data_IF_754188416457
#
_entry.id   IF_754188416457
#
_cell.length_a   1.000
_cell.length_b   1.000
_cell.length_c   1.000
_cell.angle_alpha   90.00
_cell.angle_beta   90.00
_cell.angle_gamma   90.00
#
_symmetry.space_group_name_H-M   'P 1'
#
loop_
_entity.id
_entity.type
_entity.pdbx_description
1 polymer ?
#
# COMPACT_ATOMS: atom_id res chain seq x y z
N UNK A 1 -43.95 -4.64 2.66
CA UNK A 1 -42.49 -5.30 1.91
C UNK A 1 -42.53 -3.75 0.52
N UNK A 2 -41.11 -3.04 1.27
CA UNK A 2 -41.25 -1.64 0.64
C UNK A 2 -39.99 -2.66 -0.47
N UNK A 3 -40.25 -2.33 -2.01
CA UNK A 3 -39.10 -2.74 -3.19
C UNK A 3 -38.54 -2.37 -3.35
N UNK A 4 -37.05 -2.79 -2.19
CA UNK A 4 -35.63 -2.06 -2.45
C UNK A 4 -34.98 -1.93 -3.87
N UNK A 5 -35.53 -1.29 -4.74
CA UNK A 5 -34.46 -1.07 -5.98
C UNK A 5 -33.30 -0.69 -5.65
N UNK A 6 -32.58 -1.42 -6.79
CA UNK A 6 -31.14 -1.52 -6.40
C UNK A 6 -30.76 -0.40 -7.38
N UNK A 7 -30.27 0.17 -6.77
CA UNK A 7 -29.68 1.65 -7.83
C UNK A 7 -28.21 1.63 -7.48
N UNK A 8 -27.39 2.64 -8.35
CA UNK A 8 -26.21 2.27 -8.46
C UNK A 8 -25.16 3.02 -7.06
N UNK A 9 -26.29 3.60 -6.80
CA UNK A 9 -25.97 4.01 -4.93
C UNK A 9 -26.20 3.24 -3.46
N UNK A 10 -26.91 2.09 -4.02
CA UNK A 10 -27.63 1.17 -2.66
C UNK A 10 -27.17 0.03 -3.37
N UNK A 11 -26.63 -0.50 -2.37
CA UNK A 11 -26.69 -2.31 -2.99
C UNK A 11 -27.50 -3.26 -2.61
N UNK A 12 -28.78 -3.13 -2.31
CA UNK A 12 -29.92 -3.73 -2.20
C UNK A 12 -30.18 -4.46 -1.17
N UNK A 13 -28.97 -5.33 -0.95
CA UNK A 13 -28.85 -6.11 0.06
C UNK A 13 -29.45 -6.31 1.67
N UNK A 14 -29.97 -6.94 2.26
CA UNK A 14 -30.47 -6.39 3.71
C UNK A 14 -29.47 -7.12 4.10
N UNK A 15 -28.69 -6.54 4.77
CA UNK A 15 -27.15 -6.91 5.43
C UNK A 15 -27.53 -7.46 7.42
N UNK A 16 -28.17 -6.79 7.61
CA UNK A 16 -29.14 -7.14 9.02
C UNK A 16 -29.39 -8.73 8.99
N UNK A 17 -30.54 -8.39 8.06
CA UNK A 17 -31.28 -10.18 7.87
C UNK A 17 -30.14 -10.92 7.59
N UNK A 18 -29.20 -11.22 6.64
CA UNK A 18 -28.21 -11.87 6.20
C UNK A 18 -28.01 -12.13 7.18
N UNK A 19 -26.62 -11.01 8.41
CA UNK A 19 -25.88 -11.57 9.16
C UNK A 19 -26.95 -12.07 10.50
N UNK A 20 -28.29 -11.93 10.68
CA UNK A 20 -29.16 -12.74 11.50
C UNK A 20 -29.41 -14.37 10.98
N UNK A 21 -29.49 -14.52 9.46
CA UNK A 21 -29.40 -15.89 9.07
C UNK A 21 -28.36 -16.69 9.36
N UNK A 22 -27.38 -15.76 8.80
CA UNK A 22 -25.84 -16.63 9.30
C UNK A 22 -25.77 -17.08 10.89
N UNK A 23 -26.02 -16.16 11.79
CA UNK A 23 -26.00 -16.31 12.77
C UNK A 23 -26.78 -17.42 13.60
N UNK A 24 -27.94 -17.02 13.09
CA UNK A 24 -28.75 -18.75 13.24
C UNK A 24 -28.63 -19.89 12.79
N UNK A 25 -28.16 -20.28 11.06
CA UNK A 25 -27.56 -21.18 11.04
C UNK A 25 -26.29 -21.94 11.51
N UNK A 26 -24.85 -20.81 12.17
CA UNK A 26 -24.18 -20.78 13.09
C UNK A 26 -24.42 -21.19 14.49
N UNK A 27 -25.68 -21.01 15.12
CA UNK A 27 -26.19 -21.18 16.07
C UNK A 27 -26.99 -22.82 16.15
N UNK A 28 -27.33 -23.14 14.93
CA UNK A 28 -27.61 -24.84 15.09
C UNK A 28 -25.86 -25.60 15.38
N UNK A 29 -25.01 -25.41 15.30
CA UNK A 29 -24.18 -25.80 16.04
C UNK A 29 -23.64 -27.09 15.02
N UNK A 30 -24.39 -27.46 13.96
CA UNK A 30 -24.35 -28.48 13.56
C UNK A 30 -22.39 -28.29 12.64
N UNK A 31 -21.49 -28.69 13.05
CA UNK A 31 -20.38 -29.16 12.04
C UNK A 31 -20.49 -29.54 10.53
N UNK A 32 -21.48 -30.35 10.60
CA UNK A 32 -21.87 -30.25 8.50
C UNK A 32 -22.55 -29.13 8.23
N UNK A 33 -23.05 -28.04 8.95
CA UNK A 33 -23.22 -26.67 8.11
C UNK A 33 -22.30 -25.58 7.93
N UNK A 34 -21.79 -25.75 8.80
CA UNK A 34 -20.63 -24.97 8.77
C UNK A 34 -19.79 -25.31 7.64
N UNK A 35 -19.28 -26.91 7.37
CA UNK A 35 -18.68 -27.04 6.58
C UNK A 35 -19.40 -27.30 5.13
N UNK A 36 -20.69 -27.61 4.88
CA UNK A 36 -21.52 -27.26 3.96
C UNK A 36 -21.06 -25.90 3.77
N UNK A 37 -21.35 -24.99 4.28
CA UNK A 37 -21.26 -23.69 4.09
C UNK A 37 -20.03 -22.93 3.60
N UNK A 38 -19.21 -23.66 4.26
CA UNK A 38 -17.45 -23.33 3.89
C UNK A 38 -17.29 -24.21 2.43
N UNK A 39 -17.51 -24.37 1.91
CA UNK A 39 -17.69 -25.76 0.62
C UNK A 39 -18.68 -25.10 -0.17
N UNK A 40 -19.68 -24.38 -0.08
CA UNK A 40 -20.52 -23.67 -0.83
C UNK A 40 -19.45 -21.92 -1.08
N UNK A 41 -19.11 -21.62 -0.02
CA UNK A 41 -18.58 -20.59 -0.09
C UNK A 41 -17.12 -20.71 -0.93
N UNK A 42 -16.77 -21.57 -0.61
CA UNK A 42 -15.24 -22.38 -1.54
C UNK A 42 -15.79 -22.02 -3.21
N UNK A 43 -17.11 -23.03 -3.29
CA UNK A 43 -17.37 -22.91 -4.74
C UNK A 43 -17.60 -21.84 -5.32
N UNK A 44 -18.43 -20.71 -4.71
CA UNK A 44 -19.01 -19.65 -5.11
C UNK A 44 -17.94 -18.92 -5.75
N UNK A 45 -16.71 -19.40 -5.13
CA UNK A 45 -15.66 -18.40 -5.41
C UNK A 45 -14.84 -18.83 -6.62
N UNK A 46 -14.98 -20.21 -6.59
CA UNK A 46 -13.72 -20.82 -7.70
C UNK A 46 -15.11 -20.47 -8.89
N UNK A 47 -16.42 -20.49 -8.72
CA UNK A 47 -17.19 -19.98 -10.03
C UNK A 47 -17.32 -18.43 -10.16
N UNK A 48 -16.65 -17.59 -9.20
CA UNK A 48 -16.34 -15.96 -9.26
C UNK A 48 -15.03 -15.70 -10.49
N UNK A 49 -13.82 -16.89 -9.99
CA UNK A 49 -12.89 -17.25 -10.34
C UNK A 49 -12.61 -17.38 -11.69
N UNK A 50 -13.62 -18.34 -12.16
CA UNK A 50 -13.67 -18.68 -13.43
C UNK A 50 -13.57 -18.02 -14.59
N UNK A 51 -12.89 -18.16 -15.71
CA UNK A 51 -12.30 -17.25 -16.71
C UNK A 51 -14.13 -17.24 -17.82
N UNK A 52 -13.89 -16.10 -18.32
CA UNK A 52 -14.94 -16.35 -18.96
C UNK A 52 -14.95 -16.98 -19.98
N UNK A 53 -16.21 -17.95 -20.12
CA UNK A 53 -16.50 -18.76 -21.15
C UNK A 53 -16.62 -17.57 -22.50
N UNK A 54 -16.67 -18.51 -23.89
CA UNK A 54 -16.82 -17.67 -25.08
C UNK A 54 -18.12 -17.18 -25.17
N UNK A 55 -18.82 -16.04 -24.96
CA UNK A 55 -19.67 -15.35 -24.70
C UNK A 55 -19.98 -14.93 -23.68
N UNK A 56 -19.85 -15.18 -22.75
CA UNK A 56 -20.15 -14.09 -20.98
C UNK A 56 -18.56 -13.50 -20.75
N UNK A 57 -18.96 -12.30 -20.45
CA UNK A 57 -18.04 -11.67 -19.58
C UNK A 57 -17.69 -12.09 -18.21
N UNK A 58 -16.43 -12.92 -18.05
CA UNK A 58 -16.58 -13.76 -16.45
C UNK A 58 -16.77 -12.59 -15.48
N UNK A 59 -17.08 -12.98 -14.20
CA UNK A 59 -17.62 -12.34 -13.30
C UNK A 59 -16.01 -11.42 -12.38
N UNK A 60 -14.94 -11.67 -12.95
CA UNK A 60 -13.85 -10.71 -12.57
C UNK A 60 -14.14 -9.55 -14.11
N UNK A 61 -14.54 -9.58 -14.94
CA UNK A 61 -14.61 -8.63 -16.07
C UNK A 61 -15.85 -7.67 -16.22
N UNK A 62 -17.13 -8.91 -15.23
CA UNK A 62 -18.44 -7.90 -15.39
C UNK A 62 -18.17 -7.06 -14.06
N UNK A 63 -19.05 -6.10 -14.75
CA UNK A 63 -19.48 -4.69 -13.75
C UNK A 63 -20.97 -4.72 -13.42
N UNK A 64 -21.15 -5.63 -13.63
CA UNK A 64 -22.71 -6.03 -13.06
C UNK A 64 -22.81 -5.65 -11.51
N UNK A 65 -24.08 -5.09 -11.24
CA UNK A 65 -24.03 -5.04 -9.42
C UNK A 65 -24.53 -6.09 -9.26
N UNK A 66 -25.27 -7.23 -9.51
CA UNK A 66 -25.26 -8.38 -9.25
C UNK A 66 -24.04 -9.23 -8.37
N UNK A 67 -23.19 -9.34 -9.46
CA UNK A 67 -21.71 -10.06 -9.59
C UNK A 67 -21.42 -9.33 -7.92
N UNK A 68 -21.34 -7.90 -7.75
CA UNK A 68 -20.96 -7.54 -6.82
C UNK A 68 -21.77 -7.14 -5.53
N UNK A 69 -22.70 -7.65 -5.64
CA UNK A 69 -23.64 -8.25 -4.18
C UNK A 69 -23.07 -9.51 -3.85
N UNK A 70 -22.68 -10.38 -4.45
CA UNK A 70 -22.33 -11.60 -3.90
C UNK A 70 -20.71 -11.62 -3.55
N UNK A 71 -19.74 -10.70 -3.99
CA UNK A 71 -18.89 -9.73 -3.32
C UNK A 71 -19.12 -9.30 -2.09
N UNK A 72 -20.08 -8.87 -1.81
CA UNK A 72 -20.41 -8.25 -0.39
C UNK A 72 -21.23 -9.24 0.85
N UNK A 73 -21.72 -10.12 -0.23
CA UNK A 73 -21.89 -11.13 1.00
C UNK A 73 -21.05 -11.92 1.36
N UNK A 74 -20.03 -12.20 0.37
CA UNK A 74 -18.90 -13.07 0.55
C UNK A 74 -17.81 -12.31 1.86
N UNK A 75 -17.30 -11.28 1.54
CA UNK A 75 -16.54 -10.34 2.42
C UNK A 75 -17.44 -10.24 3.67
N UNK A 76 -18.28 -10.42 3.98
CA UNK A 76 -19.58 -10.44 5.19
C UNK A 76 -19.78 -11.41 5.61
N UNK A 77 -19.05 -12.75 5.02
CA UNK A 77 -19.49 -14.12 5.55
C UNK A 77 -18.78 -14.23 7.19
N UNK A 78 -19.72 -14.71 8.25
CA UNK A 78 -18.93 -15.30 9.74
C UNK A 78 -18.00 -15.74 9.42
N UNK A 79 -18.45 -16.89 8.50
CA UNK A 79 -16.99 -18.20 8.45
C UNK A 79 -15.68 -17.38 8.44
N UNK A 80 -15.70 -16.63 7.42
CA UNK A 80 -14.35 -15.79 7.43
C UNK A 80 -13.40 -15.32 8.58
N UNK A 81 -14.30 -15.23 9.91
CA UNK A 81 -13.66 -14.72 11.18
C UNK A 81 -12.36 -15.71 11.75
N UNK A 82 -13.28 -17.42 10.94
CA UNK A 82 -11.77 -18.81 11.49
C UNK A 82 -11.47 -18.88 10.34
N UNK A 83 -10.10 -17.19 10.35
CA UNK A 83 -8.93 -17.59 9.00
C UNK A 83 -8.26 -18.30 9.31
N UNK A 84 -7.72 -19.43 10.10
CA UNK A 84 -7.13 -20.52 10.00
C UNK A 84 -7.77 -21.45 9.17
N UNK A 85 -8.68 -21.83 9.11
CA UNK A 85 -9.52 -22.65 8.75
C UNK A 85 -9.82 -22.33 7.25
N UNK A 86 -10.10 -20.82 6.82
CA UNK A 86 -10.50 -20.58 5.19
C UNK A 86 -9.79 -19.71 5.10
N UNK A 87 -8.14 -19.89 5.45
CA UNK A 87 -7.53 -19.15 4.48
C UNK A 87 -7.29 -19.41 3.55
N UNK A 88 -7.21 -20.98 2.30
CA UNK A 88 -7.14 -20.52 1.14
C UNK A 88 -8.17 -19.88 0.50
N UNK A 89 -9.21 -20.00 1.26
CA UNK A 89 -10.51 -19.46 0.72
C UNK A 89 -10.82 -17.86 0.58
N UNK A 90 -9.96 -17.42 1.52
CA UNK A 90 -9.96 -16.03 1.82
C UNK A 90 -8.81 -15.38 0.97
N UNK A 91 -7.61 -16.07 1.13
CA UNK A 91 -6.59 -15.46 -0.10
C UNK A 91 -6.88 -15.13 -1.28
N UNK A 92 -7.68 -16.51 -2.33
CA UNK A 92 -8.80 -16.41 -3.23
C UNK A 92 -9.53 -15.38 -3.23
N UNK A 93 -10.66 -14.75 -2.32
CA UNK A 93 -11.76 -13.96 -2.46
C UNK A 93 -10.52 -12.35 -2.44
N UNK A 94 -9.94 -12.19 -1.08
CA UNK A 94 -8.91 -11.11 -1.79
C UNK A 94 -8.24 -10.30 -3.23
N UNK A 95 -7.56 -11.90 -3.56
CA UNK A 95 -6.86 -12.12 -4.86
C UNK A 95 -7.87 -11.42 -5.64
N UNK A 96 -9.50 -12.11 -5.88
CA UNK A 96 -10.42 -11.65 -7.26
C UNK A 96 -11.09 -10.53 -6.74
N UNK A 97 -11.29 -9.69 -5.47
CA UNK A 97 -11.76 -8.45 -5.01
C UNK A 97 -10.90 -6.65 -5.59
N UNK A 98 -9.45 -7.60 -5.53
CA UNK A 98 -8.58 -7.03 -5.96
C UNK A 98 -8.16 -7.18 -8.05
N UNK A 99 -8.51 -8.01 -7.99
CA UNK A 99 -8.71 -8.32 -9.87
C UNK A 99 -9.96 -7.71 -10.50
N UNK A 100 -10.99 -7.24 -9.44
CA UNK A 100 -12.16 -6.70 -10.05
C UNK A 100 -11.91 -4.93 -10.82
N UNK A 101 -12.32 -4.64 -11.65
CA UNK A 101 -11.86 -3.40 -12.54
C UNK A 101 -12.05 -2.25 -11.44
N UNK A 102 -11.13 -1.19 -11.97
CA UNK A 102 -11.32 -0.11 -10.50
C UNK A 102 -12.47 0.55 -10.15
N UNK A 103 -13.55 0.40 -11.18
CA UNK A 103 -14.78 0.97 -11.39
C UNK A 103 -15.67 0.06 -10.22
N UNK A 104 -15.85 -1.55 -10.60
CA UNK A 104 -17.10 -2.27 -10.21
C UNK A 104 -16.11 -2.21 -8.07
N UNK A 105 -14.39 -2.33 -8.41
CA UNK A 105 -14.02 -2.17 -7.09
C UNK A 105 -14.49 -0.62 -6.11
N UNK A 106 -14.30 0.45 -6.57
CA UNK A 106 -15.03 1.68 -6.02
C UNK A 106 -16.34 1.46 -5.63
N UNK A 107 -16.91 0.96 -6.72
CA UNK A 107 -18.22 0.87 -6.07
C UNK A 107 -18.46 -0.33 -4.89
N UNK A 108 -17.70 -1.73 -5.17
CA UNK A 108 -18.30 -2.52 -3.60
C UNK A 108 -17.60 -1.74 -2.59
N UNK A 109 -16.39 -1.03 -2.46
CA UNK A 109 -15.92 0.18 -1.77
C UNK A 109 -16.95 1.03 -0.64
N UNK A 110 -17.78 1.72 -2.62
CA UNK A 110 -18.93 2.60 -1.88
C UNK A 110 -19.90 1.63 -0.86
N UNK A 111 -20.39 0.69 -1.58
CA UNK A 111 -21.62 -0.25 -0.65
C UNK A 111 -20.97 -0.39 0.78
N UNK A 112 -19.72 -0.97 1.05
CA UNK A 112 -19.20 -1.05 2.36
C UNK A 112 -19.25 0.18 3.57
N UNK A 113 -18.73 1.74 2.12
CA UNK A 113 -19.30 2.64 3.03
C UNK A 113 -20.44 3.04 3.28
N UNK A 114 -21.62 2.59 2.89
CA UNK A 114 -23.27 2.37 3.36
C UNK A 114 -23.53 1.62 4.64
N UNK A 115 -22.52 0.76 4.61
CA UNK A 115 -23.13 -0.43 5.50
C UNK A 115 -23.21 0.08 6.79
N UNK A 116 -23.12 -0.33 7.98
CA UNK A 116 -23.18 -0.45 8.94
C UNK A 116 -21.38 -0.27 9.67
N UNK A 117 -21.29 0.16 10.54
CA UNK A 117 -19.52 0.04 11.68
C UNK A 117 -19.50 -0.94 11.29
N UNK A 118 -19.99 -2.01 12.43
CA UNK A 118 -20.25 -3.56 12.35
C UNK A 118 -19.55 -4.45 11.43
N UNK A 119 -20.03 -4.67 10.20
CA UNK A 119 -19.85 -4.77 8.99
C UNK A 119 -18.50 -4.67 8.23
N UNK A 120 -18.21 -3.22 8.46
CA UNK A 120 -16.67 -2.68 8.20
C UNK A 120 -16.15 -3.27 9.27
N UNK A 121 -16.33 -3.06 10.92
CA UNK A 121 -15.17 -3.69 11.41
C UNK A 121 -14.89 -5.36 11.39
N UNK A 122 -15.85 -5.90 10.43
CA UNK A 122 -15.84 -7.13 10.30
C UNK A 122 -14.97 -7.66 9.35
N UNK A 123 -14.96 -7.12 8.88
CA UNK A 123 -14.16 -7.13 7.00
C UNK A 123 -12.73 -6.94 7.18
N UNK A 124 -12.75 -5.30 8.10
CA UNK A 124 -11.24 -5.33 8.75
C UNK A 124 -10.81 -6.49 9.73
N UNK A 125 -11.14 -6.90 10.26
CA UNK A 125 -11.12 -7.97 11.54
C UNK A 125 -10.40 -8.85 10.99
N UNK A 126 -11.23 -9.61 9.73
CA UNK A 126 -10.67 -10.97 8.91
C UNK A 126 -9.31 -10.42 8.18
N UNK A 127 -9.50 -9.61 7.59
CA UNK A 127 -8.24 -9.11 6.62
C UNK A 127 -6.49 -8.93 7.83
N UNK A 128 -6.92 -7.96 8.64
CA UNK A 128 -6.14 -8.05 10.07
C UNK A 128 -5.73 -9.49 10.01
N UNK A 129 -6.52 -10.32 10.72
CA UNK A 129 -6.09 -11.95 11.00
C UNK A 129 -5.37 -12.63 10.21
N UNK A 130 -5.70 -12.41 9.11
CA UNK A 130 -5.09 -13.12 8.01
C UNK A 130 -3.58 -11.96 7.61
N UNK A 131 -3.68 -11.19 7.96
CA UNK A 131 -1.71 -10.58 7.77
C UNK A 131 -1.31 -10.89 8.92
N UNK A 132 -1.86 -10.90 9.93
CA UNK A 132 -1.25 -11.83 11.05
C UNK A 132 -1.24 -13.00 11.04
N UNK A 133 -1.47 -13.94 10.62
CA UNK A 133 -1.42 -15.09 10.51
C UNK A 133 -0.57 -15.29 9.67
N UNK A 134 -0.28 -15.65 8.48
CA UNK A 134 0.78 -14.98 7.63
C UNK A 134 2.43 -14.36 8.03
N UNK A 135 1.96 -13.33 8.42
CA UNK A 135 3.52 -12.77 9.37
C UNK A 135 3.98 -13.82 10.01
N UNK A 136 2.80 -14.42 11.08
CA UNK A 136 3.81 -14.69 12.67
C UNK A 136 4.08 -16.35 12.37
N UNK A 137 2.99 -16.42 11.52
CA UNK A 137 3.36 -18.20 11.23
C UNK A 137 4.33 -18.91 10.30
N UNK A 138 5.55 -19.52 10.58
CA UNK A 138 6.54 -19.71 9.88
C UNK A 138 6.23 -20.33 8.57
N UNK A 139 5.09 -21.45 9.02
CA UNK A 139 4.39 -22.38 7.42
C UNK A 139 4.09 -21.24 6.93
N UNK A 140 3.86 -20.46 7.15
CA UNK A 140 3.07 -19.63 6.05
C UNK A 140 3.80 -18.80 4.92
N UNK A 141 4.96 -18.06 5.78
CA UNK A 141 6.01 -17.40 5.23
C UNK A 141 6.00 -17.06 3.65
N UNK A 142 5.55 -18.80 3.04
CA UNK A 142 5.28 -18.25 1.23
C UNK A 142 4.15 -17.67 0.59
N UNK A 143 3.33 -17.19 1.99
CA UNK A 143 1.92 -16.84 1.14
C UNK A 143 2.50 -15.02 1.16
N UNK A 144 1.44 -14.31 -0.02
CA UNK A 144 1.73 -12.99 0.13
C UNK A 144 0.79 -12.43 0.93
N UNK A 145 0.85 -11.73 1.81
CA UNK A 145 0.02 -11.03 2.44
C UNK A 145 -0.39 -9.56 1.63
N UNK A 146 0.19 -9.11 0.79
CA UNK A 146 0.42 -7.77 0.07
C UNK A 146 -1.12 -7.88 -0.04
N UNK A 147 -1.85 -8.82 -0.72
CA UNK A 147 -2.98 -8.00 -1.44
C UNK A 147 -4.11 -7.89 0.10
N UNK A 148 -3.93 -8.59 0.77
CA UNK A 148 -4.89 -8.34 1.97
C UNK A 148 -4.64 -7.05 2.37
N UNK A 149 -2.73 -6.73 2.37
CA UNK A 149 -2.83 -5.03 3.11
C UNK A 149 -3.06 -4.18 2.22
N UNK A 150 -3.34 -4.26 0.84
CA UNK A 150 -3.67 -3.61 -0.15
C UNK A 150 -5.36 -3.04 -0.04
N UNK A 151 -5.89 -3.95 0.01
CA UNK A 151 -7.61 -4.25 0.08
C UNK A 151 -8.04 -3.56 1.44
N UNK A 152 -6.94 -3.42 2.66
CA UNK A 152 -7.03 -2.79 4.14
C UNK A 152 -6.65 -1.03 3.19
N UNK A 153 -5.59 -1.03 2.54
CA UNK A 153 -4.94 0.43 2.09
C UNK A 153 -6.48 0.84 1.84
N UNK A 154 -7.28 0.51 0.73
CA UNK A 154 -8.28 0.97 0.60
C UNK A 154 -9.36 1.40 1.35
N UNK A 155 -9.83 0.47 2.30
CA UNK A 155 -10.41 0.35 3.17
C UNK A 155 -10.12 1.73 4.10
N UNK A 156 -8.86 1.74 4.37
CA UNK A 156 -8.34 2.38 5.23
C UNK A 156 -8.19 3.93 4.91
N UNK A 157 -7.80 4.02 3.46
CA UNK A 157 -8.02 6.07 2.55
C UNK A 157 -9.78 6.32 2.56
N UNK A 158 -10.59 5.63 2.22
CA UNK A 158 -12.39 5.89 2.55
C UNK A 158 -12.33 5.92 3.73
N UNK A 159 -11.90 5.01 4.80
CA UNK A 159 -11.90 5.64 5.87
C UNK A 159 -11.45 7.07 7.03
N UNK A 160 -10.70 7.34 6.19
CA UNK A 160 -9.88 8.89 6.51
C UNK A 160 -11.01 9.68 5.98
N UNK A 161 -11.79 9.79 4.59
CA UNK A 161 -13.19 10.52 4.56
C UNK A 161 -14.32 10.33 4.85
N UNK A 162 -14.63 9.05 5.34
CA UNK A 162 -15.88 8.94 6.03
C UNK A 162 -16.24 8.63 7.45
N UNK A 163 -14.59 8.44 7.85
CA UNK A 163 -14.77 7.87 9.60
C UNK A 163 -15.95 6.84 9.84
N UNK A 164 -15.88 5.63 8.56
CA UNK A 164 -16.71 4.87 8.97
C UNK A 164 -16.37 3.54 10.51
N UNK A 165 -15.07 3.68 10.65
CA UNK A 165 -14.68 3.20 12.14
C UNK A 165 -13.30 3.74 12.40
N UNK A 166 -13.17 3.25 13.93
CA UNK A 166 -12.25 4.50 14.79
C UNK A 166 -10.86 3.45 13.75
N UNK A 167 -9.81 4.51 13.39
CA UNK A 167 -8.42 4.35 12.83
C UNK A 167 -7.66 3.06 13.75
N UNK A 168 -7.90 2.76 15.26
CA UNK A 168 -7.16 2.02 16.02
C UNK A 168 -7.69 1.00 15.39
N UNK A 169 -8.24 0.95 15.07
CA UNK A 169 -9.05 -0.60 14.68
C UNK A 169 -7.95 -1.62 13.33
N UNK A 170 -7.35 -0.51 12.18
CA UNK A 170 -6.77 -0.40 11.54
C UNK A 170 -5.37 -1.21 12.31
N UNK A 171 -5.18 -0.57 13.14
CA UNK A 171 -3.53 -0.86 13.74
C UNK A 171 -3.07 -2.60 13.92
N UNK A 172 -2.10 -3.06 13.96
CA UNK A 172 -1.72 -4.81 13.76
C UNK A 172 -1.08 -4.94 14.69
N UNK A 173 -1.10 -4.81 16.01
CA UNK A 173 -0.37 -4.74 16.91
C UNK A 173 0.95 -6.63 17.13
N UNK A 174 -0.17 -7.12 16.76
CA UNK A 174 0.54 -8.68 16.97
C UNK A 174 1.48 -9.02 15.30
N UNK A 175 1.14 -8.58 14.42
CA UNK A 175 2.29 -8.64 13.44
C UNK A 175 3.00 -7.97 13.24
N UNK A 176 3.11 -7.18 14.40
CA UNK A 176 4.52 -5.59 13.96
C UNK A 176 5.72 -6.18 15.10
N UNK A 177 4.84 -6.94 16.38
CA UNK A 177 6.17 -7.41 17.44
C UNK A 177 6.85 -8.27 16.62
N UNK A 178 6.33 -9.53 15.98
CA UNK A 178 7.50 -9.90 15.21
C UNK A 178 8.49 -9.57 14.12
N UNK A 179 8.41 -8.49 13.94
CA UNK A 179 9.52 -7.50 13.18
C UNK A 179 10.25 -6.94 13.37
N UNK A 180 11.74 -6.91 12.82
CA UNK A 180 12.50 -6.18 13.28
C UNK A 180 12.65 -4.66 12.25
N UNK A 181 12.03 -3.48 12.73
CA UNK A 181 11.79 -2.44 12.23
C UNK A 181 12.82 -2.16 11.42
N UNK A 182 14.00 -2.05 11.57
CA UNK A 182 15.59 -1.74 11.37
C UNK A 182 15.98 -2.41 9.92
N UNK A 183 15.25 -3.48 9.51
CA UNK A 183 15.77 -4.65 8.78
C UNK A 183 14.48 -4.16 7.77
N UNK A 184 12.93 -4.07 8.08
CA UNK A 184 11.87 -4.03 7.18
C UNK A 184 12.43 -2.32 6.96
N UNK A 185 12.63 -1.19 7.46
CA UNK A 185 12.79 0.30 6.77
C UNK A 185 14.15 -0.17 5.86
N UNK A 186 15.66 -0.77 6.23
CA UNK A 186 16.47 -1.23 5.15
C UNK A 186 15.67 -1.74 3.97
N UNK A 187 15.05 -2.76 4.04
CA UNK A 187 13.73 -3.81 3.00
C UNK A 187 13.25 -2.20 2.14
N UNK A 188 12.33 -1.46 2.74
CA UNK A 188 11.74 -0.37 2.39
C UNK A 188 12.38 0.72 1.44
N UNK A 189 13.78 0.81 1.78
CA UNK A 189 14.63 1.82 0.95
C UNK A 189 15.40 0.99 -0.25
N UNK A 190 15.84 -0.20 -0.10
CA UNK A 190 16.26 -1.23 -1.07
C UNK A 190 15.33 -1.88 -2.16
N UNK A 191 14.62 -2.09 -1.59
CA UNK A 191 13.47 -3.14 -2.46
C UNK A 191 12.38 -2.56 -2.32
N UNK A 192 11.40 -1.32 -2.90
CA UNK A 192 10.63 -0.69 -3.06
C UNK A 192 9.44 -1.45 -3.67
N UNK A 193 9.40 -2.67 -4.71
CA UNK A 193 8.69 -3.94 -4.88
C UNK A 193 7.80 -4.52 -4.22
N UNK A 194 9.41 -5.17 -2.86
CA UNK A 194 9.03 -6.28 -1.85
C UNK A 194 7.98 -5.51 -0.76
N UNK A 195 6.71 -6.21 -0.43
CA UNK A 195 6.21 -6.44 0.66
C UNK A 195 7.24 -5.69 2.01
N UNK A 196 6.73 -4.30 2.18
CA UNK A 196 7.13 -3.76 3.73
C UNK A 196 6.33 -3.45 4.53
N UNK A 197 6.42 -2.91 5.92
CA UNK A 197 5.75 -2.42 6.95
C UNK A 197 5.50 -1.20 6.71
N UNK A 198 6.60 -1.07 6.89
CA UNK A 198 7.05 0.66 6.48
C UNK A 198 6.18 1.30 5.55
N UNK A 199 5.90 0.39 4.30
CA UNK A 199 5.18 1.40 3.30
C UNK A 199 3.48 1.24 3.59
N UNK A 200 3.50 0.53 4.89
CA UNK A 200 1.39 0.31 4.88
C UNK A 200 1.49 1.28 6.50
N UNK A 201 1.88 2.35 6.84
CA UNK A 201 2.06 3.16 7.62
C UNK A 201 0.40 2.84 8.76
N UNK A 202 -0.84 2.69 8.45
CA UNK A 202 -1.82 2.51 8.81
C UNK A 202 -1.95 1.03 9.35
N UNK A 203 -1.03 -0.04 9.40
CA UNK A 203 -0.99 -1.00 10.04
C UNK A 203 -0.47 -0.99 11.46
N UNK A 204 0.89 0.35 11.69
CA UNK A 204 1.64 0.31 12.39
C UNK A 204 1.25 0.98 13.40
N UNK A 205 1.43 0.43 14.79
CA UNK A 205 0.51 1.14 16.24
C UNK A 205 1.67 2.50 16.68
N UNK A 206 1.21 3.58 16.72
CA UNK A 206 1.77 4.69 17.38
C UNK A 206 3.38 4.76 17.99
N UNK A 207 3.24 3.65 19.05
CA UNK A 207 4.90 3.19 19.72
C UNK A 207 5.30 2.75 18.98
N UNK A 208 5.21 2.19 17.72
CA UNK A 208 6.58 1.76 16.19
C UNK A 208 6.85 3.09 15.45
N UNK A 209 6.01 3.74 15.62
CA UNK A 209 6.02 4.82 14.35
C UNK A 209 6.37 5.51 14.97
N UNK A 210 6.51 5.82 16.57
CA UNK A 210 7.78 6.76 16.99
C UNK A 210 8.86 6.33 16.88
N UNK A 211 9.15 4.73 17.23
CA UNK A 211 10.55 4.29 17.04
C UNK A 211 11.25 4.42 15.76
N UNK A 212 9.97 3.94 15.00
CA UNK A 212 10.89 4.27 13.22
C UNK A 212 11.17 5.50 13.01
N UNK A 213 10.12 6.65 13.11
CA UNK A 213 11.03 7.96 13.62
C UNK A 213 12.27 8.34 14.41
N UNK A 214 12.47 7.24 15.44
CA UNK A 214 13.76 8.01 16.41
C UNK A 214 14.96 7.44 15.50
N UNK A 215 14.54 5.76 14.89
CA UNK A 215 15.33 5.02 14.05
C UNK A 215 16.04 6.02 12.56
N UNK A 216 15.29 6.63 12.11
CA UNK A 216 15.41 7.57 11.07
C UNK A 216 15.89 8.50 10.97
N UNK A 217 15.45 9.43 11.98
CA UNK A 217 16.50 10.60 12.69
C UNK A 217 17.97 10.48 13.43
N UNK A 218 18.27 8.85 13.79
CA UNK A 218 19.26 8.48 13.76
C UNK A 218 20.04 8.47 12.95
N UNK A 219 19.61 7.77 11.72
CA UNK A 219 19.90 7.44 10.61
C UNK A 219 20.67 8.73 9.77
N UNK A 220 19.68 9.71 9.67
CA UNK A 220 19.90 10.77 8.88
C UNK A 220 21.16 11.90 9.74
N UNK A 221 20.95 11.36 10.81
CA UNK A 221 22.32 12.55 11.71
C UNK A 221 23.59 11.58 11.59
N UNK A 222 23.58 10.30 11.59
CA UNK A 222 25.23 9.65 11.21
C UNK A 222 25.51 9.78 9.86
N UNK A 223 24.35 10.08 8.65
CA UNK A 223 25.25 10.42 7.32
C UNK A 223 25.27 11.56 7.13
N UNK A 224 24.72 12.41 7.90
CA UNK A 224 25.44 14.12 7.83
C UNK A 224 26.61 14.22 8.95
N UNK A 225 26.75 13.45 9.70
CA UNK A 225 28.05 13.24 10.39
C UNK A 225 29.11 12.62 9.66
N UNK A 226 28.94 11.51 8.64
CA UNK A 226 29.77 11.15 7.66
C UNK A 226 30.03 11.81 6.69
N UNK A 227 29.07 12.77 6.09
CA UNK A 227 28.93 13.70 5.24
C UNK A 227 30.02 14.72 5.52
N UNK A 228 29.75 15.34 6.69
CA UNK A 228 30.36 16.77 7.11
C UNK A 228 32.21 16.44 7.34
N UNK A 229 32.51 14.58 7.65
CA UNK A 229 33.91 14.29 7.95
C UNK A 229 34.36 14.21 6.39
N UNK A 230 33.74 13.71 5.72
CA UNK A 230 34.50 13.16 4.13
C UNK A 230 34.30 14.51 3.09
N UNK A 231 33.65 15.53 3.46
CA UNK A 231 33.78 16.97 3.42
C UNK A 231 35.13 17.68 3.68
N UNK A 232 35.31 17.85 5.12
CA UNK A 232 36.12 17.99 5.70
C UNK A 232 37.47 17.57 5.48
N UNK A 233 37.64 16.17 5.26
CA UNK A 233 38.80 15.64 4.79
C UNK A 233 39.18 15.67 3.00
N UNK A 234 38.07 15.78 2.60
CA UNK A 234 38.25 16.50 0.68
C UNK A 234 38.69 18.00 0.46
N UNK A 235 37.98 18.99 1.62
CA UNK A 235 38.73 20.25 1.88
C UNK A 235 40.31 20.18 2.39
N UNK A 236 40.68 19.40 3.58
CA UNK A 236 42.30 19.31 4.03
C UNK A 236 43.30 19.17 2.48
N UNK A 237 42.63 17.71 1.81
CA UNK A 237 43.32 17.44 0.54
C UNK A 237 43.57 18.61 -0.63
N UNK A 238 42.19 19.26 -0.73
CA UNK A 238 42.22 20.41 -1.90
C UNK A 238 43.26 21.41 -1.07
N UNK A 239 42.99 21.48 -0.06
CA UNK A 239 44.27 22.53 0.09
C UNK A 239 45.40 22.32 0.17
N UNK A 240 45.77 21.11 0.77
CA UNK A 240 47.04 20.33 0.70
C UNK A 240 47.51 20.12 -0.85
N UNK A 241 46.86 19.74 -1.92
CA UNK A 241 46.97 19.64 -3.26
C UNK A 241 47.06 21.13 -3.86
N UNK A 242 46.29 22.37 -3.70
CA UNK A 242 46.22 23.68 -4.08
C UNK A 242 48.06 24.31 -3.62
N UNK A 243 48.50 23.81 -1.82
CA UNK A 243 49.66 24.32 -1.57
C UNK A 243 50.95 24.11 -2.34
N UNK A 244 50.62 22.27 -3.01
CA UNK A 244 51.71 21.74 -3.64
C UNK A 244 51.63 21.91 -5.09
N UNK A 245 51.07 23.02 -5.76
CA UNK A 245 51.17 23.35 -6.86
C UNK A 245 52.19 24.64 -7.28
N UNK A 246 52.80 23.96 -8.27
CA UNK A 246 54.31 24.74 -8.20
C UNK A 246 54.02 26.42 -8.62
N UNK A 247 54.51 27.51 -7.29
CA UNK A 247 54.41 28.78 -7.93
C UNK A 247 54.86 28.97 -9.18
N UNK A 248 53.98 28.87 -9.87
CA UNK A 248 54.86 29.52 -11.49
C UNK A 248 55.94 30.75 -11.22
N UNK A 249 56.94 30.83 -11.72
CA UNK A 249 58.03 31.67 -11.24
C UNK A 249 57.46 32.86 -12.33
N UNK A 250 57.41 34.12 -11.31
CA UNK A 250 56.65 35.24 -11.44
C UNK A 250 58.11 36.13 -12.03
N UNK A 251 58.36 36.11 -13.42
CA UNK A 251 58.86 36.93 -14.30
C UNK A 251 57.99 38.05 -14.59
N UNK A 252 59.21 38.72 -13.39
CA UNK A 252 59.15 40.08 -13.40
C UNK A 252 60.26 40.21 -14.38
N UNK A 253 59.80 40.44 -15.32
CA UNK A 253 60.82 41.97 -16.31
C UNK A 253 60.16 42.36 -17.66
N UNK A 254 59.80 43.93 -17.12
CA UNK A 254 59.46 44.58 -18.57
C UNK A 254 58.79 44.50 -19.76
N UNK A 255 57.87 45.39 -20.32
CA UNK A 255 57.78 45.77 -21.60
C UNK A 255 56.83 46.75 -21.32
N UNK A 256 56.55 48.08 -21.22
CA UNK A 256 56.04 48.75 -21.79
C UNK A 256 55.61 49.23 -22.94
N UNK A 257 55.06 48.15 -24.18
CA UNK A 257 54.39 48.56 -25.70
C UNK A 257 53.23 47.21 -25.57
N UNK A 258 52.15 47.25 -25.11
CA UNK A 258 50.93 46.66 -25.70
C UNK A 258 49.67 47.46 -25.41
N UNK A 259 49.55 48.56 -26.06
CA UNK A 259 48.67 49.15 -26.28
C UNK A 259 48.73 49.27 -27.57
N UNK A 260 47.76 48.99 -28.06
CA UNK A 260 46.89 48.94 -29.38
C UNK A 260 47.53 47.18 -30.09
N UNK A 261 46.45 46.35 -30.22
CA UNK A 261 45.96 45.36 -30.77
C UNK A 261 44.48 44.82 -30.84
N UNK A 262 44.15 44.56 -29.51
CA UNK A 262 42.68 44.08 -28.82
C UNK A 262 41.57 44.74 -28.70
N UNK A 263 41.86 46.31 -29.43
CA UNK A 263 40.53 46.94 -29.35
C UNK A 263 39.78 46.82 -31.19
N UNK A 264 40.49 45.94 -31.92
CA UNK A 264 39.50 45.80 -33.34
C UNK A 264 38.59 43.94 -33.60
N UNK A 265 38.53 43.29 -32.55
CA UNK A 265 38.08 42.19 -32.29
C UNK A 265 36.45 42.34 -31.66
N UNK A 266 36.05 43.40 -30.68
CA UNK A 266 35.33 43.37 -30.45
C UNK A 266 33.72 44.11 -30.74
N UNK A 267 33.74 44.54 -31.96
CA UNK A 267 33.13 45.33 -33.13
C UNK A 267 32.20 44.76 -33.78
N UNK A 268 32.07 43.25 -34.10
CA UNK A 268 31.68 42.55 -35.01
C UNK A 268 30.84 41.60 -34.93
N UNK A 269 30.02 41.41 -33.72
CA UNK A 269 28.98 40.76 -33.05
C UNK A 269 27.79 41.40 -31.95
N UNK A 270 27.58 42.01 -32.57
CA UNK A 270 26.54 42.85 -32.32
C UNK A 270 25.56 43.67 -33.85
N UNK A 271 24.48 42.93 -34.07
CA UNK A 271 23.69 42.88 -34.81
C UNK A 271 22.23 42.24 -34.84
N UNK A 272 21.03 42.64 -34.35
CA UNK A 272 20.01 41.63 -33.83
C UNK A 272 19.13 41.01 -34.73
N UNK A 273 18.77 39.75 -34.65
CA UNK A 273 17.64 39.20 -35.16
C UNK A 273 16.49 38.85 -35.02
N UNK A 274 15.35 39.74 -35.14
CA UNK A 274 13.82 39.83 -35.33
C UNK A 274 13.35 38.25 -35.31
N UNK A 275 12.01 38.22 -34.22
CA UNK A 275 11.07 37.39 -35.12
C UNK A 275 10.94 36.34 -36.04
N UNK A 276 10.54 35.16 -35.77
CA UNK A 276 9.32 34.75 -35.92
C UNK A 276 9.35 33.14 -35.39
#
# INVERSE_FOLDING_TARGET
>A
ATERHTTVSRCGLDLASMRSAYSDLLRLGSARVAATLGHATARTIDELAAPAGPGHAGAIASTEPETLRVFMVLLLNPLLLETERYLPILEKLVRLVLALPKVARALLIEWLRDSSSEDVAQVIRVLQRLVRLVMTDPKLKSLDCSPAVSLLGLLYETNLRFRMVPSSLFYNPHACSAINLEADLDRFRTMPAAFSMCKYPFLLPLRLKQQLLMISARRRMNDAVARGLMQRSQESIARAMAERAPREPVTTESSPFAYVAEAAAAAAAAAPAVLL
#
